data_IF_521829084698
#
_entry.id   IF_521829084698
#
_cell.length_a   1.000
_cell.length_b   1.000
_cell.length_c   1.000
_cell.angle_alpha   90.00
_cell.angle_beta   90.00
_cell.angle_gamma   90.00
#
_symmetry.space_group_name_H-M   'P 1'
#
loop_
_entity.id
_entity.type
_entity.pdbx_description
1 polymer ?
#
# COMPACT_ATOMS: atom_id res chain seq x y z
N UNK A 1 -1.20 9.85 -9.02
CA UNK A 1 -0.91 10.87 -9.72
C UNK A 1 0.25 11.58 -8.81
N UNK A 2 1.61 11.92 -9.64
CA UNK A 2 2.76 12.45 -8.45
C UNK A 2 2.42 13.98 -8.39
N UNK A 3 2.26 14.40 -6.87
CA UNK A 3 1.90 16.00 -7.04
C UNK A 3 3.63 16.69 -7.58
N UNK A 4 3.77 18.07 -8.23
CA UNK A 4 5.14 18.10 -8.33
C UNK A 4 4.63 19.30 -6.70
N UNK A 5 5.86 19.92 -6.94
CA UNK A 5 6.64 20.66 -5.71
C UNK A 5 5.92 21.78 -6.27
N UNK A 6 5.45 22.66 -7.41
CA UNK A 6 4.55 23.77 -7.02
C UNK A 6 3.16 23.35 -6.62
N UNK A 7 2.51 22.24 -7.44
CA UNK A 7 1.19 21.85 -6.57
C UNK A 7 1.32 21.50 -5.08
N UNK A 8 2.12 21.08 -4.48
CA UNK A 8 2.12 21.23 -3.26
C UNK A 8 2.22 22.83 -2.68
N UNK A 9 3.34 23.38 -2.83
CA UNK A 9 2.68 24.56 -2.23
C UNK A 9 1.80 25.38 -2.65
N UNK A 10 0.78 25.50 -4.21
CA UNK A 10 -0.33 25.64 -4.26
C UNK A 10 -1.54 25.30 -3.44
N UNK A 11 -1.40 23.53 -3.08
CA UNK A 11 -2.26 22.86 -2.11
C UNK A 11 -2.55 23.49 -0.74
N UNK A 12 -1.04 23.90 0.15
CA UNK A 12 -0.24 24.65 0.91
C UNK A 12 -1.39 26.20 1.36
N UNK A 13 -1.25 27.01 -0.19
CA UNK A 13 -1.69 28.10 0.14
C UNK A 13 -3.49 28.23 0.13
N UNK A 14 -3.70 27.23 -0.58
CA UNK A 14 -5.18 26.47 -0.73
C UNK A 14 -5.89 26.36 0.63
N UNK A 15 -5.11 24.97 1.54
CA UNK A 15 -4.90 24.96 3.04
C UNK A 15 -5.11 25.96 3.92
N UNK A 16 -4.26 27.31 3.62
CA UNK A 16 -4.15 28.27 4.19
C UNK A 16 -5.14 29.24 4.59
N UNK A 17 -5.54 29.42 3.32
CA UNK A 17 -6.32 30.10 2.17
C UNK A 17 -8.25 29.62 3.02
N UNK A 18 -8.08 28.27 3.25
CA UNK A 18 -9.27 27.82 3.37
C UNK A 18 -10.18 27.94 2.23
N UNK A 19 -9.48 27.07 0.88
CA UNK A 19 -10.06 27.92 -0.04
C UNK A 19 -10.99 26.89 -0.73
N UNK A 20 -12.67 27.17 -0.96
CA UNK A 20 -13.75 26.22 -1.39
C UNK A 20 -13.17 25.28 -2.59
N UNK A 21 -12.74 26.30 -3.31
CA UNK A 21 -12.59 25.56 -4.69
C UNK A 21 -11.65 24.43 -4.84
N UNK A 22 -11.01 24.18 -3.91
CA UNK A 22 -9.68 23.31 -3.69
C UNK A 22 -10.78 22.25 -2.85
N UNK A 23 -11.55 22.19 -2.14
CA UNK A 23 -12.19 21.14 -1.24
C UNK A 23 -12.37 19.91 -2.51
N UNK A 24 -12.30 18.91 -1.60
CA UNK A 24 -12.15 17.48 -2.24
C UNK A 24 -10.94 17.38 -3.49
N UNK A 25 -10.68 18.52 -3.66
CA UNK A 25 -9.64 18.15 -4.31
C UNK A 25 -8.03 17.63 -4.02
N UNK A 26 -7.73 17.64 -2.60
CA UNK A 26 -6.88 17.27 -2.23
C UNK A 26 -7.11 17.50 -0.36
N UNK A 27 -6.65 16.17 0.02
CA UNK A 27 -6.23 16.66 1.56
C UNK A 27 -4.99 16.30 2.11
N UNK A 28 -4.93 17.41 3.56
CA UNK A 28 -3.60 17.54 3.88
C UNK A 28 -3.72 16.96 4.93
N UNK A 29 -2.67 16.36 4.86
CA UNK A 29 -1.62 15.12 6.52
C UNK A 29 -1.01 16.37 6.87
N UNK A 30 -1.34 16.21 8.47
CA UNK A 30 -0.55 17.11 9.39
C UNK A 30 -0.05 16.25 10.22
N UNK A 31 1.55 16.50 9.49
CA UNK A 31 2.51 15.62 10.25
C UNK A 31 2.50 15.64 11.88
N UNK A 32 1.79 16.42 12.48
CA UNK A 32 2.32 16.73 14.17
C UNK A 32 1.76 16.34 14.75
N UNK A 33 0.06 16.16 14.16
CA UNK A 33 -0.87 15.98 15.02
C UNK A 33 -1.72 14.13 14.31
N UNK A 34 -1.10 13.31 13.32
CA UNK A 34 -1.42 12.83 12.40
C UNK A 34 -3.01 12.71 12.19
N UNK A 35 -3.16 13.82 11.49
CA UNK A 35 -4.73 13.91 11.62
C UNK A 35 -4.67 14.32 10.20
N UNK A 36 -5.60 13.95 8.86
CA UNK A 36 -5.81 14.64 7.77
C UNK A 36 -7.10 15.55 7.36
N UNK A 37 -7.37 16.68 6.52
CA UNK A 37 -8.04 17.79 6.47
C UNK A 37 -8.31 17.38 5.07
N UNK A 38 -9.32 18.68 4.83
CA UNK A 38 -9.76 19.35 3.74
C UNK A 38 -9.69 20.38 3.62
N UNK A 39 -9.25 21.35 2.52
CA UNK A 39 -8.82 22.66 2.12
C UNK A 39 -9.18 23.42 3.37
N UNK A 40 -10.67 23.67 3.49
CA UNK A 40 -11.55 24.21 4.23
C UNK A 40 -11.70 24.43 5.46
N UNK A 41 -10.99 23.38 6.28
CA UNK A 41 -10.89 23.19 7.57
C UNK A 41 -10.29 23.97 8.55
N UNK A 42 -11.31 24.57 9.41
CA UNK A 42 -11.10 25.56 10.48
C UNK A 42 -9.84 25.74 11.41
N UNK A 43 -9.43 24.43 12.08
CA UNK A 43 -8.59 24.21 12.19
C UNK A 43 -6.88 25.25 12.11
N UNK A 44 -6.52 25.55 13.57
CA UNK A 44 -5.01 26.22 13.32
C UNK A 44 -4.22 25.30 12.27
N UNK A 45 -3.59 26.69 11.19
CA UNK A 45 -3.08 25.88 9.86
C UNK A 45 -1.27 25.55 10.60
N UNK A 46 -1.27 24.67 10.01
CA UNK A 46 0.47 23.88 10.64
C UNK A 46 1.26 24.75 9.57
N UNK A 47 2.58 25.24 9.71
CA UNK A 47 3.78 25.43 8.49
C UNK A 47 3.77 23.91 7.53
N UNK A 48 4.40 24.54 6.57
CA UNK A 48 4.18 24.01 5.25
C UNK A 48 4.98 22.41 5.44
N UNK A 49 6.26 22.91 6.37
CA UNK A 49 7.49 20.95 6.44
C UNK A 49 6.27 20.32 7.38
N UNK A 50 5.31 20.73 7.90
CA UNK A 50 4.64 19.77 8.95
C UNK A 50 3.11 19.43 7.91
N UNK A 51 3.17 19.44 6.45
CA UNK A 51 2.06 19.18 5.79
C UNK A 51 2.35 17.83 5.29
N UNK A 52 2.08 16.99 4.52
CA UNK A 52 1.82 15.87 3.63
C UNK A 52 0.55 16.31 2.66
N UNK A 53 0.64 16.11 1.54
CA UNK A 53 -1.10 16.00 0.49
C UNK A 53 -1.12 14.70 -0.38
N UNK A 54 -2.70 14.67 -0.18
CA UNK A 54 -2.88 13.54 -1.14
C UNK A 54 -3.64 13.92 -1.86
N UNK A 55 -4.07 13.18 -2.77
CA UNK A 55 -5.33 13.05 -3.90
C UNK A 55 -6.62 12.39 -3.51
N UNK A 56 -6.42 11.58 -2.52
CA UNK A 56 -7.14 10.48 -2.18
C UNK A 56 -7.38 10.90 -0.48
N UNK A 57 -8.54 10.45 -0.17
CA UNK A 57 -8.61 10.19 1.65
C UNK A 57 -8.01 8.79 1.69
N UNK A 58 -7.83 7.91 1.09
CA UNK A 58 -6.95 6.68 0.89
C UNK A 58 -5.37 6.23 1.37
N UNK A 59 -5.09 7.44 0.35
CA UNK A 59 -3.61 7.89 0.47
C UNK A 59 -3.37 8.40 1.55
N UNK A 60 -4.12 9.14 2.38
CA UNK A 60 -4.13 10.07 3.63
C UNK A 60 -4.10 8.69 4.59
N UNK A 61 -5.10 7.95 4.31
CA UNK A 61 -5.08 6.99 5.21
C UNK A 61 -4.11 5.91 5.28
N UNK A 62 -3.43 5.42 4.50
CA UNK A 62 -2.32 3.91 4.32
C UNK A 62 -1.36 5.32 4.70
N UNK A 63 -1.17 6.82 4.75
CA UNK A 63 -0.15 7.22 5.03
C UNK A 63 -0.28 7.35 6.72
N UNK A 64 -1.00 6.96 7.31
CA UNK A 64 -1.25 6.87 8.90
C UNK A 64 -1.53 8.07 9.44
N UNK A 65 -2.34 8.61 8.60
CA UNK A 65 -3.52 9.98 8.95
C UNK A 65 -4.56 9.32 9.57
N UNK A 66 -5.30 9.61 10.80
CA UNK A 66 -6.72 9.93 11.15
C UNK A 66 -7.76 10.72 10.26
N UNK A 67 -8.62 10.22 9.94
CA UNK A 67 -9.74 11.68 9.65
C UNK A 67 -10.14 13.20 10.92
N UNK A 68 -10.10 14.13 10.33
CA UNK A 68 -10.12 14.85 11.25
C UNK A 68 -11.59 15.60 11.73
N UNK A 69 -11.73 15.02 12.89
CA UNK A 69 -13.11 15.32 13.52
C UNK A 69 -13.27 16.87 13.58
N UNK A 70 -12.58 18.06 13.25
CA UNK A 70 -13.23 19.42 12.67
C UNK A 70 -13.78 19.47 11.50
N UNK A 71 -13.52 18.83 10.54
CA UNK A 71 -13.65 19.38 8.79
C UNK A 71 -14.56 18.10 8.41
N UNK A 72 -14.80 16.93 9.57
CA UNK A 72 -14.57 15.45 8.85
C UNK A 72 -14.53 15.31 7.45
N UNK A 73 -13.16 15.10 7.50
CA UNK A 73 -13.09 14.92 5.72
C UNK A 73 -13.22 13.85 4.54
N UNK A 74 -14.10 12.65 5.88
CA UNK A 74 -14.94 11.77 4.89
C UNK A 74 -16.84 12.18 5.10
N UNK A 75 -17.06 13.43 5.05
CA UNK A 75 -18.25 13.53 4.56
C UNK A 75 -18.41 14.79 3.63
N UNK A 76 -19.41 14.20 2.77
CA UNK A 76 -19.83 14.69 1.75
C UNK A 76 -20.51 15.88 1.97
N UNK A 77 -20.89 16.72 1.12
CA UNK A 77 -22.32 17.87 1.29
C UNK A 77 -23.73 17.74 1.95
N UNK A 78 -23.86 16.61 1.65
CA UNK A 78 -25.20 15.53 1.81
C UNK A 78 -24.65 14.89 3.16
N UNK A 79 -25.72 14.97 4.31
CA UNK A 79 -25.10 14.05 5.45
C UNK A 79 -24.57 13.01 4.84
N UNK A 80 -23.87 12.27 5.25
CA UNK A 80 -23.20 11.21 5.76
C UNK A 80 -24.59 10.40 5.88
N UNK A 81 -24.91 9.52 5.33
CA UNK A 81 -25.85 8.66 5.76
C UNK A 81 -25.83 7.96 7.41
N UNK A 82 -26.84 7.44 7.81
CA UNK A 82 -26.08 7.00 9.41
C UNK A 82 -25.36 5.74 9.57
N UNK A 83 -25.76 4.69 8.60
CA UNK A 83 -25.62 3.57 8.22
C UNK A 83 -23.76 3.51 8.27
N UNK A 84 -23.28 4.90 7.21
CA UNK A 84 -21.73 4.85 6.98
C UNK A 84 -21.27 5.70 8.15
N UNK A 85 -21.95 6.55 8.75
CA UNK A 85 -21.24 7.15 9.83
C UNK A 85 -20.57 6.02 11.03
N UNK A 86 -21.72 5.21 11.36
CA UNK A 86 -21.89 3.84 12.47
C UNK A 86 -20.34 3.10 12.14
N UNK A 87 -20.19 2.52 10.37
CA UNK A 87 -19.28 2.04 10.26
C UNK A 87 -17.51 2.45 10.31
N UNK A 88 -18.20 3.98 9.75
CA UNK A 88 -17.13 5.11 9.86
C UNK A 88 -16.50 4.45 11.87
N UNK A 89 -17.47 4.85 12.39
CA UNK A 89 -17.26 5.14 14.03
C UNK A 89 -16.84 3.75 14.60
N UNK A 90 -17.31 2.17 14.31
CA UNK A 90 -16.55 1.01 14.63
C UNK A 90 -15.46 0.62 14.05
N UNK A 91 -14.74 1.47 12.88
CA UNK A 91 -13.74 0.69 12.71
C UNK A 91 -12.48 1.70 13.67
N UNK A 92 -12.99 2.77 13.27
CA UNK A 92 -12.25 3.89 14.29
C UNK A 92 -11.92 3.41 15.93
N UNK A 93 -13.30 2.76 16.40
CA UNK A 93 -13.05 2.36 17.58
C UNK A 93 -11.99 0.79 17.78
N UNK A 94 -12.39 0.58 16.51
CA UNK A 94 -11.33 -0.80 15.97
C UNK A 94 -10.55 -1.11 14.98
N UNK A 95 -9.42 0.08 14.81
CA UNK A 95 -9.00 -0.03 13.78
C UNK A 95 -7.87 -1.24 13.59
N UNK A 96 -7.69 -2.49 14.57
CA UNK A 96 -6.74 -3.58 13.83
C UNK A 96 -7.66 -4.56 13.73
N UNK A 97 -8.82 -4.77 13.26
CA UNK A 97 -9.99 -5.55 13.31
C UNK A 97 -10.42 -6.12 12.00
N UNK A 98 -10.42 -7.16 11.79
CA UNK A 98 -10.50 -8.38 10.23
C UNK A 98 -12.52 -8.13 10.19
N UNK A 99 -12.98 -7.44 9.27
CA UNK A 99 -14.50 -7.48 9.21
C UNK A 99 -14.39 -8.57 8.45
N UNK A 100 -15.81 -9.45 9.07
CA UNK A 100 -16.76 -10.73 8.53
C UNK A 100 -18.10 -10.30 8.37
N UNK A 101 -18.82 -11.11 7.63
CA UNK A 101 -20.39 -10.76 7.57
C UNK A 101 -20.95 -11.12 8.77
N UNK A 102 -20.84 -11.52 9.43
CA UNK A 102 -20.92 -11.38 10.99
C UNK A 102 -21.06 -10.18 11.69
N UNK A 103 -20.19 -9.20 11.54
CA UNK A 103 -19.66 -7.79 11.90
C UNK A 103 -20.79 -6.89 11.27
N UNK A 104 -21.22 -7.26 9.87
CA UNK A 104 -22.27 -6.15 9.52
C UNK A 104 -23.75 -6.82 10.17
N UNK A 105 -23.71 -7.77 10.31
CA UNK A 105 -25.10 -7.95 10.48
C UNK A 105 -25.81 -7.69 12.05
N UNK A 106 -23.96 -7.56 13.17
CA UNK A 106 -23.97 -7.30 14.55
C UNK A 106 -24.66 -5.96 14.30
N UNK A 107 -23.99 -4.99 13.15
CA UNK A 107 -24.11 -3.05 13.14
C UNK A 107 -25.90 -3.23 12.70
N UNK A 108 -26.68 -4.09 12.17
CA UNK A 108 -27.70 -4.00 11.81
C UNK A 108 -27.23 -3.61 10.04
N UNK A 109 -26.45 -4.11 9.26
CA UNK A 109 -26.04 -3.48 8.01
C UNK A 109 -25.81 -4.56 6.85
N UNK A 110 -26.18 -4.28 5.73
CA UNK A 110 -25.57 -5.33 4.73
C UNK A 110 -24.29 -5.10 4.36
N UNK A 111 -23.17 -5.71 3.78
CA UNK A 111 -22.33 -5.48 2.89
C UNK A 111 -22.34 -5.17 2.46
N UNK A 112 -22.84 -5.63 1.27
CA UNK A 112 -23.58 -5.32 -0.55
C UNK A 112 -24.02 -3.82 -0.07
N UNK A 113 -25.14 -3.15 0.81
CA UNK A 113 -25.26 -1.92 1.53
C UNK A 113 -24.16 -1.46 1.99
N UNK A 114 -23.45 -1.47 2.90
CA UNK A 114 -21.67 -0.77 3.11
C UNK A 114 -21.11 -0.89 1.81
N UNK A 115 -20.84 -1.57 0.87
CA UNK A 115 -20.10 -1.70 -0.41
C UNK A 115 -20.52 -0.68 -1.07
N UNK A 116 -21.91 -0.43 -1.31
CA UNK A 116 -22.51 0.53 -2.58
C UNK A 116 -22.53 1.65 -2.06
N UNK A 117 -23.04 1.89 -0.20
CA UNK A 117 -22.90 3.33 0.25
C UNK A 117 -21.34 3.85 0.27
N UNK A 118 -19.95 3.35 0.75
CA UNK A 118 -18.72 3.61 0.39
C UNK A 118 -18.44 3.84 -0.65
N UNK A 119 -18.33 2.94 -1.78
CA UNK A 119 -17.87 3.06 -3.10
C UNK A 119 -18.61 4.77 -3.70
N UNK A 120 -19.84 4.85 -3.19
CA UNK A 120 -20.29 6.27 -3.73
C UNK A 120 -19.55 7.50 -2.87
N UNK A 121 -19.76 7.09 -1.20
CA UNK A 121 -19.09 8.48 -0.47
C UNK A 121 -17.26 9.04 -1.00
N UNK A 122 -17.07 7.71 -0.88
CA UNK A 122 -15.36 7.52 -0.84
C UNK A 122 -14.68 7.07 -2.07
N UNK A 123 -15.52 6.81 -2.99
CA UNK A 123 -14.25 6.29 -3.97
C UNK A 123 -13.82 4.77 -3.64
N UNK A 124 -13.64 4.34 -2.31
CA UNK A 124 -13.68 3.21 -2.11
C UNK A 124 -14.74 2.46 -1.26
N UNK A 125 -14.27 0.93 -1.54
CA UNK A 125 -15.50 0.16 -0.13
C UNK A 125 -15.26 -0.16 0.88
N UNK A 126 -16.29 -0.06 1.83
CA UNK A 126 -15.65 -0.50 3.04
C UNK A 126 -15.11 -1.08 4.22
N UNK A 127 -14.59 -2.66 3.15
CA UNK A 127 -13.37 -3.29 3.21
C UNK A 127 -11.77 -2.49 2.73
N UNK A 128 -11.86 -2.00 1.90
CA UNK A 128 -10.76 -1.08 1.42
C UNK A 128 -10.24 0.00 2.67
N UNK A 129 -11.46 0.67 2.92
CA UNK A 129 -11.47 1.62 3.73
C UNK A 129 -10.79 1.03 5.11
N UNK A 130 -11.33 -0.06 6.13
CA UNK A 130 -10.93 -0.76 7.07
C UNK A 130 -9.78 -1.29 6.70
N UNK A 131 -9.21 -1.71 5.91
CA UNK A 131 -7.64 -2.31 5.36
C UNK A 131 -6.87 -0.97 5.38
N UNK A 132 -7.21 -0.15 4.55
CA UNK A 132 -6.12 1.06 4.55
C UNK A 132 -5.89 1.52 5.75
N UNK A 133 -7.25 1.96 7.15
CA UNK A 133 -6.92 2.14 8.10
C UNK A 133 -5.93 1.14 9.51
N UNK A 134 -5.98 -0.29 9.39
CA UNK A 134 -4.85 -1.07 9.62
C UNK A 134 -3.93 -1.09 9.03
N UNK A 135 -3.19 -0.96 8.06
CA UNK A 135 -2.10 -0.96 7.26
C UNK A 135 -1.55 0.37 7.93
N UNK A 136 -2.13 1.67 7.59
CA UNK A 136 -1.62 2.95 8.18
C UNK A 136 -1.40 3.22 9.57
N UNK A 137 -2.29 2.31 10.42
CA UNK A 137 -1.59 2.06 12.19
C UNK A 137 -0.15 1.08 12.27
N UNK A 138 -0.30 -0.05 11.15
CA UNK A 138 1.17 -0.31 11.31
C UNK A 138 2.35 0.14 10.93
N UNK A 139 1.73 1.06 10.01
CA UNK A 139 3.11 2.70 9.33
C UNK A 139 3.55 3.54 10.47
N UNK A 140 2.14 4.04 11.46
CA UNK A 140 2.20 5.07 12.12
C UNK A 140 3.19 4.76 13.12
N UNK A 141 3.08 3.45 13.66
CA UNK A 141 3.69 2.74 14.68
C UNK A 141 5.18 2.77 14.37
N UNK A 142 5.20 3.21 13.13
CA UNK A 142 7.01 2.57 12.58
C UNK A 142 7.55 4.12 12.87
N UNK A 143 6.76 5.08 11.81
CA UNK A 143 7.40 6.51 11.97
C UNK A 143 7.67 6.86 13.41
N UNK A 144 6.56 6.20 14.41
CA UNK A 144 6.75 6.45 16.15
C UNK A 144 7.95 5.98 16.75
N UNK A 145 8.12 4.78 16.08
CA UNK A 145 9.18 4.29 16.28
C UNK A 145 10.45 4.15 16.38
N UNK A 146 10.31 4.65 15.10
CA UNK A 146 11.93 5.36 14.19
C UNK A 146 12.32 6.57 15.07
N UNK A 147 11.20 7.38 15.50
CA UNK A 147 12.01 8.61 16.11
C UNK A 147 12.11 8.13 17.42
N UNK A 148 11.39 6.92 18.43
CA UNK A 148 11.73 6.57 19.69
C UNK A 148 12.99 5.63 19.84
N UNK A 149 13.32 5.43 18.80
CA UNK A 149 14.62 4.50 18.57
C UNK A 149 15.94 5.54 18.28
N UNK A 150 15.68 6.75 17.78
CA UNK A 150 16.75 7.77 17.00
C UNK A 150 17.45 8.67 18.49
N UNK A 151 16.34 8.52 19.47
CA UNK A 151 16.52 9.15 20.85
C UNK A 151 16.80 8.16 21.92
N UNK A 152 16.68 6.77 21.63
CA UNK A 152 17.32 5.77 22.94
C UNK A 152 18.78 5.29 22.36
N UNK A 153 19.06 5.44 21.28
CA UNK A 153 20.30 5.12 20.55
C UNK A 153 21.13 5.86 21.68
N UNK A 154 21.27 7.40 21.90
CA UNK A 154 21.93 8.04 22.88
C UNK A 154 21.71 7.22 24.10
N UNK A 155 21.42 6.05 24.68
CA UNK A 155 21.37 5.43 25.82
C UNK A 155 21.54 4.37 25.34
N UNK A 156 21.67 3.27 25.17
CA UNK A 156 22.12 1.95 25.08
C UNK A 156 21.64 0.80 24.71
N UNK A 157 20.11 1.45 24.98
CA UNK A 157 19.00 0.25 24.84
C UNK A 157 18.49 -0.33 23.43
N UNK A 158 18.13 -1.87 23.16
CA UNK A 158 17.60 -2.17 22.16
C UNK A 158 16.08 -1.50 22.08
N UNK A 159 15.85 -1.70 20.98
CA UNK A 159 14.64 -0.59 20.20
C UNK A 159 13.11 -1.68 21.07
N UNK A 160 12.46 -1.33 21.58
CA UNK A 160 11.17 -1.15 22.27
C UNK A 160 9.96 -2.30 21.63
N UNK A 161 9.88 -3.38 22.70
CA UNK A 161 9.07 -4.33 22.64
C UNK A 161 7.58 -4.19 22.40
N UNK A 162 7.39 -2.94 22.93
CA UNK A 162 5.67 -2.92 22.76
C UNK A 162 5.34 -2.27 20.91
N UNK A 163 6.10 -2.07 20.27
CA UNK A 163 6.14 -1.54 19.08
C UNK A 163 5.97 -2.63 18.21
N UNK A 164 7.04 -3.31 18.10
CA UNK A 164 6.52 -5.24 18.00
C UNK A 164 5.72 -5.92 18.25
N UNK A 165 4.91 -5.63 19.41
CA UNK A 165 3.76 -6.20 19.75
C UNK A 165 2.77 -5.74 19.24
N UNK A 166 2.53 -4.61 18.47
CA UNK A 166 1.24 -3.87 17.94
C UNK A 166 1.30 -4.27 16.74
N UNK A 167 2.83 -4.31 15.91
CA UNK A 167 2.57 -4.72 14.33
C UNK A 167 2.66 -6.17 14.10
N UNK A 168 2.86 -7.03 15.47
CA UNK A 168 2.39 -8.75 15.48
C UNK A 168 0.86 -8.83 15.51
N UNK A 169 0.38 -7.54 16.41
CA UNK A 169 -0.82 -7.89 16.49
C UNK A 169 -1.63 -8.08 15.23
N UNK A 170 -1.47 -6.73 14.31
CA UNK A 170 -2.05 -6.70 12.78
C UNK A 170 -1.52 -7.70 11.67
N UNK A 171 -0.26 -7.89 11.65
CA UNK A 171 0.21 -8.79 10.82
C UNK A 171 0.15 -10.69 11.24
N UNK A 172 -0.04 -10.94 12.88
CA UNK A 172 -0.26 -12.08 12.85
C UNK A 172 0.78 -12.30 14.14
N UNK A 173 0.35 -13.43 14.93
CA UNK A 173 0.94 -14.00 16.07
C UNK A 173 1.76 -15.42 15.43
N UNK A 174 3.01 -16.21 15.76
CA UNK A 174 3.47 -17.55 15.41
C UNK A 174 2.91 -18.34 16.44
N UNK A 175 2.92 -19.44 15.85
CA UNK A 175 2.53 -20.95 16.86
C UNK A 175 3.17 -20.65 17.95
N UNK A 176 2.51 -20.66 19.40
CA UNK A 176 3.77 -20.63 20.33
C UNK A 176 4.63 -22.11 20.27
N UNK A 177 5.85 -22.03 20.88
CA UNK A 177 7.39 -23.20 21.01
C UNK A 177 7.59 -23.66 20.04
N UNK A 178 8.07 -22.96 18.63
CA UNK A 178 9.22 -23.30 18.01
C UNK A 178 10.04 -22.03 18.01
N UNK A 179 11.76 -22.72 17.53
CA UNK A 179 12.45 -22.16 16.88
C UNK A 179 12.00 -20.71 15.79
N UNK A 180 11.81 -19.97 15.26
CA UNK A 180 10.90 -19.28 14.57
C UNK A 180 12.49 -18.34 14.32
N UNK A 181 12.06 -18.24 12.55
CA UNK A 181 13.11 -17.28 11.69
C UNK A 181 12.39 -16.06 11.95
N UNK A 182 13.48 -14.98 11.56
CA UNK A 182 12.96 -13.56 11.67
C UNK A 182 13.17 -12.90 10.47
N UNK A 183 11.61 -12.69 10.14
CA UNK A 183 11.82 -11.92 8.95
C UNK A 183 11.77 -10.20 9.33
N UNK A 184 12.17 -8.86 8.80
CA UNK A 184 11.64 -7.66 9.00
C UNK A 184 10.89 -7.21 7.74
N UNK A 185 9.82 -6.27 7.75
CA UNK A 185 8.82 -5.83 7.24
C UNK A 185 9.47 -4.16 7.59
N UNK A 186 10.05 -3.88 5.94
CA UNK A 186 10.13 -2.05 6.09
C UNK A 186 9.11 -1.80 5.00
N UNK A 187 8.84 -0.08 5.34
CA UNK A 187 7.86 0.69 3.92
C UNK A 187 8.49 1.43 3.41
N UNK A 188 8.30 1.79 2.07
CA UNK A 188 8.96 2.53 0.93
C UNK A 188 8.22 3.25 0.01
N UNK A 189 8.11 4.57 0.37
CA UNK A 189 7.73 5.24 -0.33
C UNK A 189 7.56 5.97 -1.63
N UNK A 190 7.33 5.75 -2.50
CA UNK A 190 7.49 5.91 -4.38
C UNK A 190 6.23 6.69 -4.67
N UNK A 191 6.86 7.19 -6.00
CA UNK A 191 5.71 8.12 -6.61
C UNK A 191 3.99 7.66 -6.73
N UNK A 192 4.00 6.30 -7.13
CA UNK A 192 3.18 5.39 -7.04
C UNK A 192 2.43 4.89 -5.92
N UNK A 193 2.39 5.67 -4.38
CA UNK A 193 2.02 5.00 -3.33
C UNK A 193 3.11 4.39 -2.68
N UNK A 194 2.50 4.40 -1.52
CA UNK A 194 3.74 3.08 -0.08
C UNK A 194 3.36 1.56 -0.71
N UNK A 195 4.61 1.00 -0.44
CA UNK A 195 4.64 -0.43 -1.11
C UNK A 195 5.65 -0.93 0.77
N UNK A 196 4.95 -1.76 0.89
CA UNK A 196 5.80 -2.80 1.62
C UNK A 196 6.64 -4.23 1.37
N UNK A 197 7.95 -3.56 1.81
CA UNK A 197 8.96 -5.18 1.86
C UNK A 197 9.10 -6.11 2.72
N UNK A 198 9.20 -7.32 2.74
CA UNK A 198 9.63 -8.21 3.69
C UNK A 198 10.81 -8.97 3.16
N UNK A 199 11.88 -8.76 4.14
CA UNK A 199 12.99 -9.53 3.57
C UNK A 199 13.68 -10.20 5.00
N UNK A 200 14.56 -11.26 4.81
CA UNK A 200 15.78 -11.56 6.17
C UNK A 200 16.94 -10.78 5.50
N UNK A 201 17.74 -11.25 6.32
CA UNK A 201 19.47 -10.20 5.83
C UNK A 201 19.91 -10.40 4.45
N UNK A 202 19.42 -11.35 3.84
CA UNK A 202 19.62 -11.63 2.44
C UNK A 202 19.08 -12.04 1.26
N UNK A 203 17.74 -11.98 1.21
CA UNK A 203 16.45 -11.77 0.09
C UNK A 203 15.28 -11.32 0.41
N UNK A 204 14.57 -10.33 -0.53
CA UNK A 204 13.66 -9.92 -0.36
C UNK A 204 12.52 -10.90 -1.05
N UNK A 205 11.32 -11.24 0.33
CA UNK A 205 10.24 -12.11 0.03
C UNK A 205 9.18 -11.25 -0.52
N UNK A 206 8.77 -10.38 -0.16
CA UNK A 206 7.50 -9.51 -0.60
C UNK A 206 7.93 -8.14 -0.50
N UNK A 207 7.71 -7.46 -2.09
CA UNK A 207 7.03 -5.88 -2.38
C UNK A 207 6.02 -5.76 -3.00
N UNK A 208 5.26 -5.12 -2.26
CA UNK A 208 3.71 -5.16 -2.75
C UNK A 208 3.34 -3.63 -2.00
N UNK A 209 1.94 -3.12 -2.74
CA UNK A 209 1.37 -1.80 -2.36
C UNK A 209 0.52 -2.58 -1.10
N UNK A 210 0.82 -1.22 -0.13
CA UNK A 210 -0.35 -1.32 0.85
C UNK A 210 -1.57 -1.71 0.99
N UNK A 211 -2.11 -1.21 -0.22
CA UNK A 211 -3.54 -1.12 -0.11
C UNK A 211 -3.82 -2.15 -1.82
N UNK A 212 -2.98 -3.07 -1.68
CA UNK A 212 -3.28 -4.83 -2.67
C UNK A 212 -4.06 -5.16 -2.19
N UNK A 213 -5.22 -5.56 -2.53
CA UNK A 213 -6.18 -6.60 -2.38
C UNK A 213 -5.57 -7.98 -1.77
N UNK A 214 -5.73 -8.90 -0.49
CA UNK A 214 -5.07 -10.00 -0.38
C UNK A 214 -3.76 -9.99 0.31
N UNK A 215 -3.09 -8.40 0.17
CA UNK A 215 -1.82 -8.51 0.73
C UNK A 215 -1.91 -9.13 2.00
N UNK A 216 -2.78 -9.03 3.09
CA UNK A 216 -2.28 -9.40 4.65
C UNK A 216 -2.19 -11.04 4.30
N UNK A 217 -3.13 -11.56 3.16
CA UNK A 217 -2.58 -12.91 2.86
C UNK A 217 -1.47 -13.54 2.77
N UNK A 218 -1.26 -12.82 1.74
CA UNK A 218 0.37 -13.21 1.34
C UNK A 218 1.05 -12.80 2.43
N UNK A 219 1.15 -12.10 3.21
CA UNK A 219 1.77 -11.80 4.15
C UNK A 219 2.03 -13.25 5.62
N UNK A 220 0.75 -13.35 5.65
CA UNK A 220 0.37 -14.61 6.68
C UNK A 220 0.72 -15.80 5.88
N UNK A 221 0.71 -15.99 4.69
CA UNK A 221 1.33 -17.35 3.33
C UNK A 221 2.88 -16.95 4.07
N UNK A 222 3.55 -16.10 3.56
CA UNK A 222 5.16 -16.05 4.05
C UNK A 222 5.37 -16.31 4.93
N UNK A 223 4.56 -15.69 6.57
CA UNK A 223 5.09 -15.95 8.12
C UNK A 223 4.64 -17.70 8.27
N UNK A 224 4.06 -18.36 7.37
CA UNK A 224 3.43 -19.54 7.65
C UNK A 224 4.57 -20.41 7.18
N UNK A 225 4.55 -20.40 5.91
CA UNK A 225 5.60 -20.92 5.11
C UNK A 225 7.27 -21.06 5.65
N UNK A 226 7.73 -19.79 5.85
CA UNK A 226 8.56 -19.88 6.25
C UNK A 226 9.12 -19.86 8.04
N UNK A 227 8.14 -20.53 8.66
CA UNK A 227 8.13 -20.23 10.30
C UNK A 227 8.33 -19.24 10.84
N UNK A 228 7.97 -17.95 10.37
CA UNK A 228 8.81 -16.49 10.84
C UNK A 228 7.98 -15.72 11.70
N UNK A 229 8.81 -15.37 12.48
CA UNK A 229 8.27 -13.91 13.24
C UNK A 229 8.45 -12.64 11.89
N UNK A 230 7.40 -11.75 11.85
CA UNK A 230 7.64 -10.73 10.73
C UNK A 230 8.03 -9.43 11.87
N UNK A 231 9.48 -8.79 12.21
CA UNK A 231 9.33 -7.68 13.05
C UNK A 231 9.36 -6.51 12.21
N UNK A 232 9.10 -5.38 12.87
CA UNK A 232 9.43 -3.86 11.96
C UNK A 232 10.93 -3.58 12.13
N UNK A 233 11.96 -3.60 10.92
CA UNK A 233 13.45 -3.46 10.81
C UNK A 233 14.02 -2.81 9.22
N UNK A 234 15.28 -2.65 9.29
CA UNK A 234 15.39 -2.29 7.84
C UNK A 234 16.55 -3.34 8.38
N UNK A 235 17.05 -4.15 6.74
CA UNK A 235 17.97 -4.81 6.60
C UNK A 235 18.94 -4.31 5.53
N UNK A 236 19.93 -4.60 4.95
CA UNK A 236 21.12 -4.15 4.20
C UNK A 236 20.29 -4.25 2.48
N UNK A 237 19.57 -5.67 2.94
CA UNK A 237 18.43 -5.83 1.42
C UNK A 237 17.39 -4.74 1.17
N UNK A 238 16.83 -4.67 1.82
CA UNK A 238 15.80 -3.09 2.19
C UNK A 238 16.47 -1.81 1.66
N UNK A 239 17.67 -1.52 2.05
CA UNK A 239 18.35 -0.42 2.10
C UNK A 239 18.85 -0.40 0.33
N UNK A 240 19.13 -1.33 -0.08
CA UNK A 240 19.33 -1.54 -1.73
C UNK A 240 18.02 -1.76 -2.58
N UNK A 241 17.32 -2.50 -1.91
CA UNK A 241 16.28 -2.47 -2.36
C UNK A 241 15.38 -0.56 -2.75
N UNK A 242 15.95 0.19 -1.67
CA UNK A 242 15.29 1.56 -1.55
C UNK A 242 15.68 2.29 -2.61
N UNK A 243 17.33 2.01 -2.44
CA UNK A 243 18.30 2.93 -3.83
C UNK A 243 17.72 2.27 -5.07
N UNK A 244 17.72 1.18 -5.31
CA UNK A 244 17.41 0.35 -6.47
C UNK A 244 15.46 0.80 -7.11
N UNK A 245 14.47 1.16 -6.39
CA UNK A 245 13.78 1.90 -6.35
C UNK A 245 13.36 3.09 -6.65
N UNK A 246 14.26 3.94 -5.90
CA UNK A 246 14.63 5.38 -6.16
C UNK A 246 15.14 5.82 -7.54
N UNK A 247 16.40 4.96 -8.05
CA UNK A 247 17.06 5.38 -9.59
C UNK A 247 15.94 4.94 -10.44
N UNK A 248 15.07 3.65 -10.45
CA UNK A 248 14.21 3.01 -11.17
C UNK A 248 13.34 4.21 -11.43
N UNK A 249 12.58 4.89 -10.78
CA UNK A 249 11.76 6.14 -10.58
C UNK A 249 12.17 6.94 -11.38
N UNK A 250 13.30 7.90 -10.88
CA UNK A 250 14.45 8.76 -11.21
C UNK A 250 14.97 8.19 -12.78
N UNK A 251 14.60 6.80 -13.54
CA UNK A 251 14.77 6.28 -15.14
C UNK A 251 16.45 6.19 -14.89
N UNK A 252 17.17 6.02 -14.20
CA UNK A 252 18.57 5.47 -13.95
C UNK A 252 18.19 3.98 -13.58
N UNK A 253 17.72 3.43 -13.37
CA UNK A 253 18.05 2.18 -13.48
C UNK A 253 16.59 1.55 -14.23
N UNK A 254 17.11 0.33 -14.84
CA UNK A 254 16.04 -0.57 -16.22
C UNK A 254 16.32 -2.11 -15.35
N UNK A 255 16.99 -2.60 -14.66
CA UNK A 255 17.34 -4.10 -14.10
C UNK A 255 17.52 -3.72 -12.98
N UNK A 256 17.07 -4.69 -11.79
CA UNK A 256 17.33 -4.94 -10.58
C UNK A 256 18.02 -5.88 -10.15
N UNK A 257 18.79 -5.20 -9.17
CA UNK A 257 20.21 -6.33 -8.48
C UNK A 257 19.71 -6.86 -7.27
N UNK A 258 19.09 -6.09 -6.39
CA UNK A 258 18.50 -6.36 -5.11
C UNK A 258 18.09 -8.04 -5.09
N UNK A 259 18.66 -8.73 -4.27
CA UNK A 259 18.33 -10.51 -3.98
C UNK A 259 16.84 -10.90 -3.82
N UNK A 260 16.46 -11.81 -4.27
CA UNK A 260 15.00 -11.60 -4.60
C UNK A 260 14.60 -13.87 -4.41
N UNK A 261 13.88 -13.79 -3.02
CA UNK A 261 13.43 -15.39 -2.50
C UNK A 261 12.52 -15.20 -3.05
N UNK A 262 11.73 -16.26 -4.53
CA UNK A 262 10.62 -16.03 -5.17
C UNK A 262 9.91 -17.50 -4.78
N UNK A 263 8.58 -17.30 -4.46
CA UNK A 263 7.76 -18.29 -4.42
C UNK A 263 7.06 -18.53 -5.23
N UNK A 264 6.82 -19.57 -5.86
CA UNK A 264 5.37 -19.78 -6.55
C UNK A 264 5.87 -21.13 -6.89
N UNK A 265 4.40 -21.57 -7.54
CA UNK A 265 4.51 -23.04 -8.43
C UNK A 265 5.45 -23.52 -9.29
N UNK A 266 5.60 -24.54 -9.97
CA UNK A 266 6.43 -24.14 -11.15
C UNK A 266 6.14 -23.78 -12.16
N UNK A 267 4.60 -23.55 -11.97
CA UNK A 267 3.74 -22.95 -13.26
C UNK A 267 4.36 -21.22 -13.33
N UNK A 268 4.07 -20.87 -12.03
CA UNK A 268 3.88 -19.50 -11.80
C UNK A 268 5.48 -19.28 -11.84
N UNK A 269 6.58 -20.10 -11.38
CA UNK A 269 8.25 -19.89 -11.58
C UNK A 269 8.45 -19.29 -13.21
N UNK A 270 7.62 -20.21 -14.20
CA UNK A 270 7.77 -19.97 -15.47
C UNK A 270 6.99 -18.87 -16.29
N UNK A 271 6.01 -18.39 -15.48
CA UNK A 271 5.52 -17.38 -15.95
C UNK A 271 6.04 -16.09 -16.30
N UNK A 272 6.73 -16.09 -14.45
CA UNK A 272 7.63 -15.14 -13.94
C UNK A 272 9.13 -15.16 -14.72
N UNK A 273 9.43 -15.72 -14.80
CA UNK A 273 10.68 -16.28 -15.32
C UNK A 273 10.30 -15.65 -17.20
N UNK A 274 9.97 -15.43 -17.79
CA UNK A 274 9.18 -14.58 -18.85
C UNK A 274 8.74 -13.13 -19.08
N UNK A 275 8.18 -12.93 -17.90
CA UNK A 275 7.94 -11.73 -17.58
C UNK A 275 9.28 -10.76 -17.13
N UNK A 276 10.53 -11.44 -16.94
CA UNK A 276 11.57 -10.63 -16.49
C UNK A 276 12.13 -10.61 -17.84
N UNK A 277 11.95 -11.40 -19.08
CA UNK A 277 12.56 -10.79 -20.41
C UNK A 277 11.95 -9.97 -21.13
N UNK A 278 10.78 -9.40 -20.55
CA UNK A 278 9.88 -8.48 -21.15
C UNK A 278 11.09 -7.09 -20.99
N UNK A 279 11.68 -6.76 -21.77
CA UNK A 279 12.22 -4.90 -21.58
C UNK A 279 11.56 -4.43 -21.34
N UNK A 280 11.75 -3.02 -20.23
CA UNK A 280 11.28 -1.66 -20.20
C UNK A 280 10.62 -1.18 -21.24
N UNK A 281 9.28 -0.48 -21.52
CA UNK A 281 9.10 0.00 -22.71
C UNK A 281 8.06 -0.54 -23.68
N UNK A 282 8.51 -2.03 -23.68
CA UNK A 282 8.08 -3.05 -24.11
C UNK A 282 6.48 -3.71 -23.11
N UNK A 283 5.91 -4.20 -23.96
CA UNK A 283 4.80 -4.86 -23.42
C UNK A 283 4.76 -6.67 -24.35
N UNK A 284 4.05 -7.61 -23.37
CA UNK A 284 3.78 -8.46 -24.26
C UNK A 284 1.74 -9.02 -24.09
N UNK A 285 1.38 -9.85 -24.96
CA UNK A 285 0.09 -9.97 -24.58
C UNK A 285 -0.02 -10.99 -23.66
N UNK A 286 -1.23 -11.36 -22.48
CA UNK A 286 -1.34 -12.47 -22.03
C UNK A 286 -1.05 -14.13 -22.93
N UNK A 287 -1.95 -13.91 -24.43
CA UNK A 287 -1.58 -14.92 -25.57
C UNK A 287 -0.13 -15.41 -26.02
N UNK A 288 0.61 -14.10 -25.53
CA UNK A 288 2.38 -14.48 -26.02
C UNK A 288 2.53 -15.02 -25.30
N UNK A 289 2.63 -14.59 -24.15
CA UNK A 289 3.18 -15.58 -22.77
C UNK A 289 2.88 -17.08 -22.84
N UNK A 290 1.30 -17.25 -23.03
CA UNK A 290 0.70 -18.76 -22.97
C UNK A 290 1.28 -19.10 -24.48
N UNK A 291 1.58 -18.79 -25.55
CA UNK A 291 2.36 -19.15 -26.72
C UNK A 291 3.68 -19.89 -26.70
N UNK A 292 4.36 -18.85 -25.72
CA UNK A 292 5.60 -19.09 -25.34
C UNK A 292 6.08 -19.99 -24.36
N UNK A 293 5.17 -20.32 -23.02
CA UNK A 293 4.84 -21.35 -22.55
C UNK A 293 4.41 -23.08 -23.32
N UNK A 294 4.29 -23.20 -24.95
CA UNK A 294 4.02 -24.09 -25.57
C UNK A 294 2.40 -24.31 -25.75
N UNK A 295 1.82 -23.34 -24.89
CA UNK A 295 0.01 -23.80 -25.08
C UNK A 295 -0.74 -22.73 -25.17
N UNK A 296 -1.55 -22.13 -26.27
CA UNK A 296 -2.17 -20.54 -26.41
C UNK A 296 -3.79 -20.67 -25.56
N UNK A 297 -3.58 -22.03 -25.03
CA UNK A 297 -4.84 -22.15 -24.28
C UNK A 297 -4.63 -21.74 -22.56
N UNK A 298 -3.11 -21.16 -22.40
CA UNK A 298 -2.77 -21.16 -20.77
C UNK A 298 -3.20 -19.78 -20.47
N UNK A 299 -3.87 -19.27 -21.57
CA UNK A 299 -4.25 -17.74 -21.20
C UNK A 299 -4.63 -16.88 -20.24
N UNK A 300 -5.70 -17.68 -19.22
CA UNK A 300 -6.30 -17.40 -17.90
C UNK A 300 -5.34 -17.78 -16.92
N UNK A 301 -4.19 -19.24 -16.86
CA UNK A 301 -3.55 -19.65 -16.26
C UNK A 301 -2.26 -19.04 -16.38
N UNK A 302 -1.76 -18.04 -17.09
CA UNK A 302 -1.05 -17.03 -16.98
C UNK A 302 -1.56 -16.04 -16.32
N UNK A 303 -2.59 -15.71 -16.52
CA UNK A 303 -3.15 -14.73 -16.12
C UNK A 303 -3.54 -14.83 -14.12
N UNK A 304 -4.09 -15.43 -13.98
CA UNK A 304 -3.62 -16.28 -12.22
C UNK A 304 -2.13 -16.29 -12.00
N UNK A 305 -0.65 -16.22 -12.50
CA UNK A 305 0.22 -16.45 -12.21
C UNK A 305 0.87 -15.23 -12.48
N UNK A 306 0.34 -13.95 -13.65
CA UNK A 306 0.67 -12.82 -13.19
C UNK A 306 0.57 -12.02 -12.32
N UNK A 307 -0.97 -12.04 -11.55
CA UNK A 307 -2.02 -11.61 -10.41
C UNK A 307 -0.89 -12.24 -9.06
N UNK A 308 -0.82 -13.24 -9.12
CA UNK A 308 0.09 -14.21 -7.93
C UNK A 308 1.20 -13.24 -7.92
N UNK A 309 1.88 -12.53 -8.81
CA UNK A 309 3.08 -12.03 -8.32
C UNK A 309 3.10 -11.20 -7.09
N UNK A 310 4.64 -11.30 -6.20
CA UNK A 310 4.16 -11.29 -4.95
C UNK A 310 5.17 -9.69 -5.06
N UNK A 311 6.50 -9.79 -5.81
CA UNK A 311 7.63 -8.93 -6.09
C UNK A 311 7.00 -7.59 -7.35
N UNK A 312 5.85 -7.22 -6.87
CA UNK A 312 5.72 -5.63 -7.68
C UNK A 312 6.98 -4.99 -8.36
N UNK A 313 6.91 -4.21 -9.31
CA UNK A 313 7.72 -3.52 -10.32
C UNK A 313 9.08 -4.75 -10.57
N UNK A 314 9.74 -5.41 -9.83
CA UNK A 314 10.46 -5.72 -10.33
C UNK A 314 10.33 -7.07 -10.81
N UNK A 315 9.52 -7.77 -10.40
CA UNK A 315 8.79 -9.14 -11.47
C UNK A 315 8.03 -7.99 -12.62
N UNK A 316 7.99 -7.86 -13.79
CA UNK A 316 7.55 -6.85 -14.36
C UNK A 316 6.22 -7.05 -14.84
N UNK A 317 5.19 -7.28 -13.92
CA UNK A 317 3.76 -8.07 -13.82
C UNK A 317 2.98 -6.58 -14.90
N UNK A 318 3.30 -5.87 -14.61
CA UNK A 318 2.31 -4.35 -15.54
C UNK A 318 2.89 -4.56 -16.85
N UNK A 319 4.28 -5.39 -17.22
CA UNK A 319 3.98 -5.23 -18.80
C UNK A 319 3.13 -6.15 -19.42
N UNK A 320 2.47 -6.48 -18.99
CA UNK A 320 1.30 -7.55 -19.65
C UNK A 320 0.27 -6.81 -19.62
N UNK A 321 -0.27 -7.04 -21.29
CA UNK A 321 -1.79 -6.41 -21.70
C UNK A 321 -2.67 -7.70 -21.80
N UNK A 322 -3.68 -7.03 -21.95
CA UNK A 322 -4.74 -7.97 -23.42
C UNK A 322 -4.40 -7.46 -24.61
N UNK A 323 -4.70 -8.43 -25.36
CA UNK A 323 -4.27 -8.93 -26.65
C UNK A 323 -5.33 -7.94 -27.86
N UNK A 324 -6.24 -6.72 -27.23
CA UNK A 324 -6.34 -5.84 -27.77
C UNK A 324 -5.55 -4.54 -27.71
N UNK A 325 -5.15 -4.43 -26.84
CA UNK A 325 -4.52 -3.17 -26.72
C UNK A 325 -5.04 -2.30 -24.96
N UNK A 326 -5.51 -3.17 -24.21
CA UNK A 326 -6.60 -2.62 -23.08
C UNK A 326 -5.52 -2.86 -21.95
N UNK A 327 -5.53 -2.06 -21.41
CA UNK A 327 -5.23 -2.48 -19.75
C UNK A 327 -5.92 -3.49 -18.86
N UNK A 328 -5.46 -4.73 -19.34
CA UNK A 328 -6.28 -5.53 -18.57
C UNK A 328 -5.68 -5.97 -16.79
N UNK A 329 -7.17 -5.78 -15.97
CA UNK A 329 -6.51 -5.75 -14.58
C UNK A 329 -5.27 -5.73 -13.97
N UNK A 330 -4.27 -5.37 -12.77
CA UNK A 330 -3.66 -5.17 -12.18
C UNK A 330 -3.90 -5.38 -10.84
N UNK A 331 -2.62 -6.31 -9.79
CA UNK A 331 -3.02 -6.24 -8.70
C UNK A 331 -2.94 -5.12 -7.84
N UNK A 332 -1.92 -4.22 -8.30
CA UNK A 332 -1.55 -2.21 -7.45
C UNK A 332 -2.33 -1.89 -8.61
N UNK A 333 -3.55 -1.87 -9.21
CA UNK A 333 -4.24 -0.73 -9.72
C UNK A 333 -4.19 -0.53 -11.02
N UNK A 334 -5.40 -0.08 -11.85
CA UNK A 334 -4.93 -0.04 -13.30
C UNK A 334 -4.32 1.56 -13.38
N UNK A 335 -4.28 2.56 -12.50
CA UNK A 335 -3.62 3.78 -12.77
C UNK A 335 -2.13 3.30 -12.79
N UNK A 336 -1.82 2.59 -11.61
CA UNK A 336 -0.69 2.26 -11.24
C UNK A 336 0.31 1.39 -12.84
N UNK A 337 -0.53 0.65 -13.24
CA UNK A 337 0.25 0.10 -14.78
C UNK A 337 0.17 0.84 -15.20
N UNK A 338 -0.47 2.02 -15.80
CA UNK A 338 -0.68 3.13 -16.76
C UNK A 338 0.89 4.04 -16.58
N UNK A 339 1.00 3.94 -15.15
CA UNK A 339 2.26 5.48 -14.76
C UNK A 339 3.28 4.49 -15.10
N UNK A 340 3.58 2.68 -14.56
CA UNK A 340 4.92 2.64 -15.16
C UNK A 340 5.13 2.36 -16.41
N UNK A 341 4.12 1.95 -17.26
CA UNK A 341 4.20 1.66 -18.47
C UNK A 341 5.20 3.17 -18.69
N UNK A 342 4.20 4.28 -18.91
CA UNK A 342 4.22 5.56 -19.45
C UNK A 342 5.64 5.86 -18.60
N UNK A 343 6.28 5.64 -17.60
CA UNK A 343 7.79 5.39 -17.15
C UNK A 343 8.59 5.26 -17.85
N UNK A 344 8.13 3.78 -18.02
CA UNK A 344 9.53 3.22 -18.63
C UNK A 344 9.41 3.17 -20.26
N UNK A 345 8.44 3.69 -20.98
CA UNK A 345 8.27 4.62 -22.41
C UNK A 345 9.03 5.51 -22.92
N UNK A 346 9.64 6.02 -21.63
CA UNK A 346 10.87 7.28 -21.77
C UNK A 346 12.04 7.07 -20.90
N UNK A 347 12.47 5.84 -20.55
CA UNK A 347 13.86 5.38 -20.28
C UNK A 347 13.82 4.64 -21.78
#
# INVERSE_FOLDING_TARGET
MMMTDEQKHEFYQALVDKNPQYDGTFFAGIKTTGIFCHATCTARKPKYENCEFFFTAEEALLAGYRPCKRCTPLTYPNSIPEEVKTLVSAVEESPEKRWKEEDFRQLGIHSATARRKFKEIYGMTFVQYARSRRMGLAFKEILNGKKVIDQQVTFGYESSSAFNDAFTKIMGNPPKKAQVNILHANFISTPIGRMISISDATHVYLLEFMDRRGLEREIENIRKKHHARILVGETNVHQQLAKELALYFEKKLTQFTVPLSIHGTPFQKRVWDLLLQIPPGETRSYRDLAIMLGDPHLVRAVGNANGANQLAIIIPCHRVIQTSGELGGYGGGIERKKYLLQLEQRI
#
